data_IF_548569012268
#
_entry.id   IF_548569012268
#
_cell.length_a   1.000
_cell.length_b   1.000
_cell.length_c   1.000
_cell.angle_alpha   90.00
_cell.angle_beta   90.00
_cell.angle_gamma   90.00
#
_symmetry.space_group_name_H-M   'P 1'
#
loop_
_entity.id
_entity.type
_entity.pdbx_description
1 polymer ?
#
# COMPACT_ATOMS: atom_id res chain seq x y z
N UNK A 1 -23.91 5.14 5.73
CA UNK A 1 -22.47 5.11 6.00
C UNK A 1 -22.13 5.08 4.77
N UNK A 2 -21.02 5.79 4.72
CA UNK A 2 -19.75 5.46 3.22
C UNK A 2 -18.97 3.92 3.10
N UNK A 3 -19.07 3.64 2.16
CA UNK A 3 -17.94 2.43 2.07
C UNK A 3 -17.06 2.88 1.20
N UNK A 4 -15.94 1.81 2.01
CA UNK A 4 -14.39 1.55 1.50
C UNK A 4 -14.39 0.59 0.61
N UNK A 5 -13.85 0.61 -0.30
CA UNK A 5 -13.62 -0.92 -0.94
C UNK A 5 -11.71 -0.28 -1.08
N UNK A 6 -11.04 -1.55 -0.40
CA UNK A 6 -9.89 -1.04 -0.55
C UNK A 6 -8.93 -1.59 -1.68
N UNK A 7 -9.89 -2.65 -2.65
CA UNK A 7 -8.80 -3.30 -3.67
C UNK A 7 -8.87 -2.20 -4.93
N UNK A 8 -10.23 -1.22 -4.78
CA UNK A 8 -10.15 0.18 -5.48
C UNK A 8 -9.10 0.65 -5.36
N UNK A 9 -9.01 1.20 -4.12
CA UNK A 9 -7.39 2.37 -3.51
C UNK A 9 -6.13 1.12 -4.23
N UNK A 10 -6.21 -0.01 -3.82
CA UNK A 10 -5.02 -0.97 -4.37
C UNK A 10 -5.00 -1.22 -5.70
N UNK A 11 -5.37 -1.01 -6.83
CA UNK A 11 -5.21 -0.86 -8.02
C UNK A 11 -5.02 0.20 -8.34
N UNK A 12 -5.52 1.68 -7.70
CA UNK A 12 -4.68 2.83 -7.75
C UNK A 12 -3.08 3.24 -7.55
N UNK A 13 -3.27 2.46 -6.70
CA UNK A 13 -1.63 2.39 -5.81
C UNK A 13 -0.72 1.76 -6.57
N UNK A 14 -1.55 0.26 -6.92
CA UNK A 14 -0.42 -0.54 -8.06
C UNK A 14 0.06 -0.10 -9.28
N UNK A 15 -0.74 1.14 -10.06
CA UNK A 15 0.02 2.25 -10.67
C UNK A 15 0.77 3.30 -10.35
N UNK A 16 1.12 2.93 -9.58
CA UNK A 16 2.23 4.34 -9.22
C UNK A 16 3.37 3.95 -9.30
N UNK A 17 4.61 5.02 -9.21
CA UNK A 17 5.99 4.42 -9.44
C UNK A 17 6.33 3.43 -8.26
N UNK A 18 6.97 2.49 -8.61
CA UNK A 18 7.78 1.45 -8.14
C UNK A 18 6.99 0.82 -6.90
N UNK A 19 5.67 0.78 -6.82
CA UNK A 19 5.00 -0.20 -5.98
C UNK A 19 4.95 -1.46 -6.97
N UNK A 20 5.11 -2.58 -6.44
CA UNK A 20 5.04 -3.89 -7.06
C UNK A 20 3.75 -4.50 -6.38
N UNK A 21 3.27 -5.01 -4.82
CA UNK A 21 2.27 -5.27 -4.21
C UNK A 21 1.69 -4.21 -3.49
N UNK A 22 0.30 -3.95 -3.15
CA UNK A 22 0.05 -2.59 -2.41
C UNK A 22 -1.26 -3.74 -1.36
N UNK A 23 -1.77 -3.43 -0.35
CA UNK A 23 -2.51 -3.89 0.66
C UNK A 23 -3.04 -2.75 1.68
N UNK A 24 -4.63 -2.24 1.36
CA UNK A 24 -4.97 -0.97 2.28
C UNK A 24 -5.65 -1.91 3.16
N UNK A 25 -5.23 -1.54 4.90
CA UNK A 25 -5.80 -2.30 5.61
C UNK A 25 -6.45 -1.04 6.87
N UNK A 26 -7.49 -1.29 7.68
CA UNK A 26 -7.68 -0.67 8.84
C UNK A 26 -7.14 -1.03 9.89
N UNK A 27 -6.28 0.28 10.56
CA UNK A 27 -5.69 0.12 11.94
C UNK A 27 -5.77 1.49 12.58
N UNK A 28 -6.37 0.36 13.68
CA UNK A 28 -6.53 2.21 14.89
C UNK A 28 -8.02 2.98 13.98
N UNK A 29 -8.70 2.36 13.38
CA UNK A 29 -9.50 3.31 12.46
C UNK A 29 -9.13 4.40 11.78
N UNK A 30 -7.81 3.90 11.35
CA UNK A 30 -6.94 4.55 10.00
C UNK A 30 -6.67 3.39 9.05
N UNK A 31 -6.67 4.30 8.09
CA UNK A 31 -6.30 3.23 6.40
C UNK A 31 -4.96 3.49 6.21
N UNK A 32 -4.45 2.22 6.24
CA UNK A 32 -2.91 2.00 6.01
C UNK A 32 -2.70 1.50 5.13
N UNK A 33 -1.37 2.11 4.31
CA UNK A 33 -0.91 1.23 2.59
C UNK A 33 0.31 0.54 3.09
N UNK A 34 0.33 -0.75 3.25
CA UNK A 34 0.98 -1.46 3.04
C UNK A 34 1.55 -1.66 1.59
N UNK A 35 2.52 -1.40 1.52
CA UNK A 35 3.10 -1.56 0.22
C UNK A 35 4.88 -2.50 0.44
N UNK A 36 4.92 -3.46 -0.67
CA UNK A 36 5.88 -4.09 -1.29
C UNK A 36 6.45 -3.53 -2.38
N UNK A 37 7.07 -2.50 -2.30
CA UNK A 37 8.23 -2.09 -3.20
C UNK A 37 8.87 -2.44 -4.52
N UNK A 38 8.83 -2.42 -5.83
CA UNK A 38 9.89 -3.53 -6.56
C UNK A 38 11.33 -2.58 -6.23
N UNK A 39 11.89 -3.77 -5.69
CA UNK A 39 13.20 -3.19 -4.97
C UNK A 39 14.28 -2.67 -6.24
N UNK A 40 14.28 -4.24 -7.12
CA UNK A 40 15.01 -4.50 -8.41
C UNK A 40 14.88 -3.10 -9.11
N UNK A 41 13.76 -2.52 -9.63
CA UNK A 41 13.70 -1.68 -10.18
C UNK A 41 14.16 -0.22 -9.89
N UNK A 42 13.82 -0.05 -8.54
CA UNK A 42 14.03 1.16 -7.89
C UNK A 42 15.65 1.39 -8.08
N UNK A 43 16.31 0.01 -7.43
CA UNK A 43 17.78 -0.25 -7.33
C UNK A 43 18.65 0.06 -8.81
N UNK A 44 17.78 -0.28 -9.68
CA UNK A 44 18.16 -0.03 -10.99
C UNK A 44 18.01 1.07 -11.73
N UNK A 45 17.34 1.78 -11.06
CA UNK A 45 17.49 3.24 -11.06
C UNK A 45 18.02 4.65 -10.10
N UNK A 46 19.09 3.91 -9.50
CA UNK A 46 19.65 4.61 -8.97
C UNK A 46 19.48 4.88 -7.59
N UNK A 47 18.09 4.67 -7.10
CA UNK A 47 17.03 4.58 -5.51
C UNK A 47 18.08 3.77 -4.65
N UNK A 48 17.98 4.69 -3.66
CA UNK A 48 18.20 3.93 -1.72
C UNK A 48 16.92 3.52 -1.47
N UNK A 49 17.54 3.19 -0.11
CA UNK A 49 16.30 2.51 0.29
C UNK A 49 15.72 3.92 1.05
N UNK A 50 16.06 5.15 1.52
CA UNK A 50 15.58 5.89 2.17
C UNK A 50 15.07 6.99 0.71
N UNK A 51 15.56 6.72 -0.27
CA UNK A 51 14.83 7.01 -1.54
C UNK A 51 13.42 6.74 -1.92
N UNK A 52 13.29 5.47 -1.63
CA UNK A 52 11.93 4.88 -1.81
C UNK A 52 10.84 5.17 -0.60
N UNK A 53 11.52 4.98 0.48
CA UNK A 53 10.16 5.76 1.44
C UNK A 53 10.18 7.01 1.01
N UNK A 54 10.70 7.92 0.37
CA UNK A 54 10.33 9.36 -0.15
C UNK A 54 9.38 8.99 -1.34
N UNK A 55 9.56 8.31 -1.97
CA UNK A 55 8.65 8.04 -3.35
C UNK A 55 7.42 7.36 -2.78
N UNK A 56 7.34 6.61 -1.59
CA UNK A 56 6.41 5.97 -1.31
C UNK A 56 5.33 7.19 -0.75
N UNK A 57 6.21 8.16 0.15
CA UNK A 57 5.12 8.76 0.67
C UNK A 57 4.59 9.90 -0.15
N UNK A 58 5.11 10.23 -1.57
CA UNK A 58 4.78 11.15 -2.68
C UNK A 58 3.62 10.58 -3.30
N UNK A 59 3.72 8.88 -3.17
CA UNK A 59 2.48 8.19 -3.77
C UNK A 59 1.56 8.21 -2.96
N UNK A 60 1.92 8.35 -1.54
CA UNK A 60 0.51 8.41 -1.03
C UNK A 60 -0.40 10.27 -0.57
N UNK A 61 0.12 10.77 -0.82
CA UNK A 61 -0.30 11.70 -1.44
C UNK A 61 -1.27 12.29 -2.37
N UNK A 62 -0.07 12.02 -3.68
CA UNK A 62 -0.92 11.77 -4.54
C UNK A 62 -2.04 11.16 -4.76
N UNK A 63 -1.64 9.84 -4.20
CA UNK A 63 -3.30 8.67 -4.17
C UNK A 63 -4.93 9.66 -3.66
N UNK A 64 -3.71 10.48 -2.11
CA UNK A 64 -5.02 10.99 -1.18
C UNK A 64 -5.74 12.06 -2.29
N UNK A 65 -5.01 13.27 -3.12
CA UNK A 65 -5.88 13.31 -3.81
C UNK A 65 -7.00 12.90 -5.09
N UNK A 66 -6.48 11.81 -4.93
CA UNK A 66 -8.07 10.77 -5.50
C UNK A 66 -8.70 10.84 -5.15
N UNK A 67 -8.60 10.67 -3.75
CA UNK A 67 -9.60 9.95 -2.90
C UNK A 67 -10.60 10.66 -1.78
N UNK A 68 -12.06 10.63 -1.66
CA UNK A 68 -12.48 11.20 -0.62
C UNK A 68 -12.24 11.34 0.95
N UNK A 69 -12.34 12.31 1.09
CA UNK A 69 -12.15 12.09 2.50
C UNK A 69 -12.47 11.17 3.69
N UNK A 70 -13.28 10.50 3.54
CA UNK A 70 -13.73 9.39 4.37
C UNK A 70 -12.60 8.45 4.32
N UNK A 71 -11.93 7.89 3.36
CA UNK A 71 -10.65 7.27 2.88
C UNK A 71 -9.23 7.18 2.01
N UNK A 72 -8.95 8.36 2.99
CA UNK A 72 -7.67 9.05 2.43
C UNK A 72 -6.63 8.08 3.78
N UNK A 73 -5.63 7.85 2.83
CA UNK A 73 -4.72 7.13 3.48
C UNK A 73 -3.61 7.64 4.61
N UNK A 74 -3.84 7.32 6.05
CA UNK A 74 -2.86 7.89 6.99
C UNK A 74 -1.31 8.08 6.67
N UNK A 75 -1.36 6.67 6.53
CA UNK A 75 0.68 6.37 6.62
C UNK A 75 1.16 5.08 5.97
N UNK A 76 2.07 4.86 5.32
CA UNK A 76 2.73 3.94 4.83
C UNK A 76 3.19 2.74 5.48
N UNK A 77 3.32 1.93 5.36
CA UNK A 77 4.32 0.97 5.87
C UNK A 77 4.93 0.15 4.81
N UNK A 78 6.13 -0.23 4.74
CA UNK A 78 7.14 -0.73 3.51
C UNK A 78 6.91 -2.37 4.17
N UNK A 79 6.76 -3.29 3.37
CA UNK A 79 7.30 -4.44 3.07
C UNK A 79 8.50 -4.65 2.85
N UNK A 80 9.26 -5.88 3.14
CA UNK A 80 10.68 -6.17 2.22
C UNK A 80 10.42 -7.35 1.53
N UNK A 81 9.36 -7.89 1.93
CA UNK A 81 9.40 -9.66 0.96
C UNK A 81 7.68 -9.22 0.45
N UNK A 82 7.33 -10.25 -0.35
CA UNK A 82 5.94 -9.99 -0.77
C UNK A 82 4.80 -10.73 0.35
N UNK A 83 3.94 -10.24 -0.53
CA UNK A 83 2.59 -10.43 0.90
C UNK A 83 2.51 -12.26 1.01
N UNK A 84 1.96 -12.83 1.58
CA UNK A 84 1.19 -13.99 1.39
C UNK A 84 0.25 -14.18 0.55
N UNK A 85 0.16 -14.85 -0.41
CA UNK A 85 -0.98 -15.41 -1.18
C UNK A 85 -1.75 -16.57 -0.86
N UNK A 86 -2.97 -16.60 -1.52
CA UNK A 86 -3.31 -17.67 -1.99
C UNK A 86 -3.09 -18.89 -3.01
N UNK A 87 -3.50 -19.73 -3.24
CA UNK A 87 -3.48 -20.55 -4.39
C UNK A 87 -3.97 -19.53 -5.49
N UNK A 88 -4.86 -18.90 -5.44
CA UNK A 88 -5.18 -18.38 -6.77
C UNK A 88 -4.69 -16.66 -6.56
N UNK A 89 -3.67 -16.80 -6.04
CA UNK A 89 -2.35 -15.80 -6.27
C UNK A 89 -3.26 -14.20 -5.52
N UNK A 90 -4.21 -14.34 -4.65
CA UNK A 90 -4.74 -13.00 -3.62
C UNK A 90 -4.17 -13.23 -2.50
N UNK A 91 -3.60 -11.94 -2.06
CA UNK A 91 -3.03 -11.65 -1.14
C UNK A 91 -3.96 -11.71 0.33
N UNK A 92 -3.84 -12.70 1.03
CA UNK A 92 -3.88 -13.51 2.72
C UNK A 92 -4.55 -11.83 3.31
N UNK A 93 -5.28 -11.10 3.03
CA UNK A 93 -5.36 -9.99 4.01
C UNK A 93 -5.28 -10.19 5.45
N UNK A 94 -5.83 -11.03 5.78
CA UNK A 94 -6.11 -11.23 7.47
C UNK A 94 -5.46 -11.96 8.30
N UNK A 95 -3.93 -11.93 7.25
CA UNK A 95 -2.38 -11.48 7.97
C UNK A 95 -1.93 -10.62 8.55
N UNK A 96 -2.66 -9.76 8.10
CA UNK A 96 -1.70 -8.31 7.39
C UNK A 96 -3.14 -7.54 8.45
N UNK A 97 -4.42 -7.44 8.50
CA UNK A 97 -4.93 -6.85 9.63
C UNK A 97 -4.93 -6.98 10.92
N UNK A 98 -5.23 -5.99 11.76
CA UNK A 98 -5.05 -6.16 12.73
C UNK A 98 -6.14 -6.80 13.34
N UNK A 99 -5.42 -7.38 14.43
CA UNK A 99 -6.57 -8.33 15.76
C UNK A 99 -7.23 -7.29 16.44
N UNK A 100 -8.47 -7.86 15.90
CA UNK A 100 -9.48 -7.15 17.03
C UNK A 100 -9.62 -8.20 18.29
N UNK A 101 -9.13 -7.33 19.32
CA UNK A 101 -9.12 -7.79 20.49
C UNK A 101 -10.59 -7.91 21.27
#
# INVERSE_FOLDING_TARGET
GQNIYPEEIESKLNNMPYVAESLIVLQHEKLVAMIYPDFDDAFAHGLQQTDIQKVMEQNRIELNQQLPNYSQISKIKIHFEEFEKTAKKSIKRFMYQEAKG
#
